data_IF_416335305562
#
_entry.id   IF_416335305562
#
_cell.length_a   1.000
_cell.length_b   1.000
_cell.length_c   1.000
_cell.angle_alpha   90.00
_cell.angle_beta   90.00
_cell.angle_gamma   90.00
#
_symmetry.space_group_name_H-M   'P 1'
#
loop_
_entity.id
_entity.type
_entity.pdbx_description
1 polymer ?
#
# COMPACT_ATOMS: atom_id res chain seq x y z
N UNK A 1 -13.80 11.93 23.74
CA UNK A 1 -12.87 11.41 24.50
C UNK A 1 -11.79 10.47 23.26
N UNK A 2 -10.38 11.13 23.62
CA UNK A 2 -9.49 10.95 22.80
C UNK A 2 -8.83 9.12 23.77
N UNK A 3 -8.90 8.01 22.56
CA UNK A 3 -8.21 7.03 23.33
C UNK A 3 -6.83 7.25 22.60
N UNK A 4 -5.65 6.56 23.18
CA UNK A 4 -3.83 6.49 22.48
C UNK A 4 -3.41 5.17 22.88
N UNK A 5 -3.17 4.38 21.42
CA UNK A 5 -2.90 2.85 21.55
C UNK A 5 -1.38 2.98 20.45
N UNK A 6 -0.55 2.00 20.50
CA UNK A 6 0.32 1.84 19.82
C UNK A 6 -0.20 0.77 18.63
N UNK A 7 0.12 0.93 17.70
CA UNK A 7 -0.14 0.28 16.17
C UNK A 7 0.37 0.26 15.59
N UNK A 8 0.65 -0.56 14.46
CA UNK A 8 1.86 -0.58 13.28
C UNK A 8 1.11 0.03 11.94
N UNK A 9 2.22 0.75 11.44
CA UNK A 9 2.02 1.71 10.50
C UNK A 9 2.54 0.35 9.22
N UNK A 10 1.73 0.25 8.18
CA UNK A 10 2.16 -0.82 6.89
C UNK A 10 2.06 0.15 5.94
N UNK A 11 3.33 -0.01 5.32
CA UNK A 11 2.93 1.24 3.46
C UNK A 11 3.78 -0.08 2.78
N UNK A 12 2.92 -0.18 1.55
CA UNK A 12 3.21 -0.93 0.61
C UNK A 12 3.40 -0.12 -0.53
N UNK A 13 4.52 -0.45 -1.28
CA UNK A 13 5.10 0.45 -2.50
C UNK A 13 4.96 -0.26 -3.44
N UNK A 14 4.29 0.43 -4.68
CA UNK A 14 3.88 -0.65 -6.20
C UNK A 14 3.95 0.44 -7.16
N UNK A 15 3.97 0.11 -8.39
CA UNK A 15 3.43 0.70 -9.43
C UNK A 15 2.07 0.89 -9.74
N UNK A 16 1.79 1.76 -10.20
CA UNK A 16 -0.20 1.62 -10.40
C UNK A 16 -0.60 0.90 -11.70
N UNK A 17 0.24 0.82 -12.53
CA UNK A 17 0.05 -0.49 -13.60
C UNK A 17 0.26 -1.74 -12.82
N UNK A 18 1.12 -2.42 -11.56
CA UNK A 18 0.64 -3.48 -11.60
C UNK A 18 -0.83 -4.39 -10.95
N UNK A 19 -0.67 -5.41 -11.45
CA UNK A 19 -2.00 -5.97 -11.15
C UNK A 19 -1.82 -7.59 -10.65
N UNK A 20 -3.14 -7.52 -10.35
CA UNK A 20 -3.51 -9.17 -10.20
C UNK A 20 -4.66 -9.98 -10.13
N UNK A 21 -4.59 -10.63 -10.70
CA UNK A 21 -6.07 -10.94 -11.65
C UNK A 21 -6.84 -10.07 -11.95
N UNK A 22 -7.84 -10.28 -12.50
CA UNK A 22 -8.42 -8.57 -13.04
C UNK A 22 -8.58 -7.51 -12.29
N UNK A 23 -7.44 -6.99 -11.69
CA UNK A 23 -7.65 -5.66 -11.22
C UNK A 23 -6.50 -5.29 -10.67
N UNK A 24 -6.42 -3.65 -10.85
CA UNK A 24 -5.32 -2.86 -10.25
C UNK A 24 -4.57 -3.73 -9.17
N UNK A 25 -3.23 -3.96 -8.83
CA UNK A 25 -2.54 -4.53 -7.44
C UNK A 25 -3.02 -3.74 -6.12
N UNK A 26 -3.04 -2.30 -6.42
CA UNK A 26 -3.51 -1.74 -5.50
C UNK A 26 -4.83 -1.88 -4.81
N UNK A 27 -5.57 -1.65 -6.02
CA UNK A 27 -7.05 -2.03 -5.84
C UNK A 27 -7.50 -3.55 -4.91
N UNK A 28 -7.22 -4.01 -5.64
CA UNK A 28 -7.08 -5.69 -4.84
C UNK A 28 -6.64 -5.86 -3.53
N UNK A 29 -5.59 -4.44 -3.11
CA UNK A 29 -5.03 -4.97 -2.09
C UNK A 29 -5.84 -4.17 -0.66
N UNK A 30 -6.30 -3.14 -1.35
CA UNK A 30 -7.70 -2.52 -0.38
C UNK A 30 -8.74 -3.37 -0.09
N UNK A 31 -9.14 -3.55 -1.36
CA UNK A 31 -10.48 -4.60 -1.02
C UNK A 31 -10.11 -5.80 -0.01
N UNK A 32 -8.91 -5.93 -0.02
CA UNK A 32 -8.76 -7.56 0.47
C UNK A 32 -8.45 -7.43 1.91
N UNK A 33 -7.68 -5.95 2.80
CA UNK A 33 -7.63 -5.06 3.47
C UNK A 33 -8.97 -5.05 4.25
N UNK A 34 -10.27 -4.71 3.53
CA UNK A 34 -11.87 -4.57 3.76
C UNK A 34 -12.38 -5.71 3.97
N UNK A 35 -11.94 -6.73 3.26
CA UNK A 35 -12.41 -7.84 3.15
C UNK A 35 -12.21 -8.52 4.82
N UNK A 36 -11.01 -8.72 5.16
CA UNK A 36 -9.98 -9.21 6.43
C UNK A 36 -10.71 -8.27 7.60
N UNK A 37 -11.28 -7.02 7.44
CA UNK A 37 -11.37 -6.07 8.32
C UNK A 37 -10.71 -5.47 9.17
N UNK A 38 -9.35 -5.22 8.33
CA UNK A 38 -8.49 -3.93 8.49
C UNK A 38 -9.33 -2.93 8.62
N UNK A 39 -9.45 -1.78 9.79
CA UNK A 39 -9.79 -0.73 10.31
C UNK A 39 -9.87 0.20 9.10
N UNK A 40 -8.65 0.40 8.11
CA UNK A 40 -8.49 1.32 7.38
C UNK A 40 -7.41 1.19 6.19
N UNK A 41 -7.63 1.80 5.03
CA UNK A 41 -6.18 1.83 3.85
C UNK A 41 -6.38 2.66 3.25
N UNK A 42 -5.48 3.50 2.69
CA UNK A 42 -5.18 4.80 2.04
C UNK A 42 -4.01 4.24 0.72
N UNK A 43 -4.96 4.92 -0.60
CA UNK A 43 -3.74 4.54 -1.37
C UNK A 43 -3.35 6.41 -1.83
N UNK A 44 -1.95 6.30 -1.70
CA UNK A 44 -1.47 7.61 -2.26
C UNK A 44 -0.93 7.19 -3.48
N UNK A 45 -1.64 8.64 -4.42
CA UNK A 45 -0.07 8.27 -5.88
C UNK A 45 0.33 9.09 -5.51
N UNK A 46 1.78 8.89 -6.22
CA UNK A 46 3.18 9.42 -6.25
C UNK A 46 2.83 10.35 -7.56
N UNK A 47 3.35 11.50 -8.09
CA UNK A 47 3.85 12.15 -8.56
C UNK A 47 4.63 12.31 -9.60
N UNK A 48 5.49 11.54 -8.79
CA UNK A 48 7.24 11.58 -9.43
C UNK A 48 7.85 10.35 -8.65
N UNK A 49 8.59 9.48 -9.28
CA UNK A 49 9.46 8.37 -8.89
C UNK A 49 10.15 7.54 -9.55
N UNK A 50 11.06 6.74 -9.04
CA UNK A 50 11.70 5.84 -9.24
C UNK A 50 12.21 4.68 -8.70
N UNK A 51 12.20 3.53 -8.71
CA UNK A 51 12.32 2.16 -8.19
C UNK A 51 13.88 1.44 -9.01
N UNK A 52 13.65 0.20 -8.92
CA UNK A 52 14.53 -1.04 -8.91
C UNK A 52 14.89 -0.54 -10.58
N UNK A 53 13.87 -0.60 -11.49
CA UNK A 53 14.77 -0.17 -12.99
C UNK A 53 15.28 1.19 -12.98
N UNK A 54 15.48 1.91 -11.90
CA UNK A 54 15.84 3.31 -12.15
C UNK A 54 15.39 4.35 -13.39
N UNK A 55 14.40 3.70 -13.85
CA UNK A 55 13.49 4.78 -14.96
C UNK A 55 12.83 5.77 -14.16
N UNK A 56 12.61 7.10 -14.10
CA UNK A 56 12.35 8.00 -13.57
C UNK A 56 10.54 8.24 -14.44
N UNK A 57 9.49 8.17 -13.32
CA UNK A 57 8.19 8.37 -13.86
C UNK A 57 7.43 9.24 -13.57
N UNK A 58 7.10 9.85 -14.03
CA UNK A 58 6.17 11.72 -13.71
C UNK A 58 5.71 11.41 -14.12
N UNK A 59 4.24 12.42 -13.76
CA UNK A 59 2.67 13.20 -14.00
C UNK A 59 2.76 14.39 -14.86
N UNK A 60 4.49 14.64 -15.11
CA UNK A 60 4.56 15.76 -15.65
C UNK A 60 4.40 15.63 -17.44
N UNK A 61 4.42 14.17 -17.88
CA UNK A 61 4.41 13.68 -19.13
C UNK A 61 3.14 13.63 -19.30
N UNK A 62 2.78 14.11 -20.44
CA UNK A 62 1.42 13.81 -20.39
C UNK A 62 1.62 12.64 -21.51
N UNK A 63 1.80 11.28 -21.03
CA UNK A 63 1.35 10.18 -21.50
C UNK A 63 0.60 8.48 -20.60
N UNK A 64 -0.19 8.41 -21.50
CA UNK A 64 -1.11 7.41 -20.61
C UNK A 64 -0.22 5.93 -20.42
N UNK A 65 0.84 6.11 -20.92
CA UNK A 65 1.25 4.62 -20.49
C UNK A 65 2.36 4.70 -19.28
N UNK A 66 2.52 6.19 -18.65
CA UNK A 66 3.17 6.31 -17.81
C UNK A 66 2.83 5.30 -16.47
N UNK A 67 4.09 4.80 -15.60
CA UNK A 67 3.49 4.24 -14.71
C UNK A 67 3.96 5.00 -13.42
N UNK A 68 2.92 5.67 -12.94
CA UNK A 68 3.17 6.69 -11.51
C UNK A 68 3.63 5.86 -9.82
N UNK A 69 4.39 6.01 -9.04
CA UNK A 69 4.70 5.38 -8.03
C UNK A 69 2.80 4.86 -7.35
N UNK A 70 2.57 4.09 -6.67
CA UNK A 70 1.30 3.96 -5.69
C UNK A 70 1.98 3.65 -4.21
N UNK A 71 1.32 4.53 -3.14
CA UNK A 71 1.89 3.68 -1.69
C UNK A 71 0.76 3.74 -0.94
N UNK A 72 0.41 2.33 -0.65
CA UNK A 72 -0.67 1.90 0.60
C UNK A 72 -0.01 1.92 2.14
N UNK A 73 -1.29 3.14 2.76
CA UNK A 73 -0.65 3.04 4.28
C UNK A 73 -1.89 2.01 4.93
N UNK A 74 -1.88 1.37 5.55
CA UNK A 74 -2.71 0.82 6.61
C UNK A 74 -2.04 0.76 8.01
N UNK A 75 -3.16 1.58 8.50
CA UNK A 75 -2.82 1.64 10.19
C UNK A 75 -3.97 0.65 10.53
N UNK A 76 -3.33 -0.30 11.27
CA UNK A 76 -4.11 -1.16 12.44
C UNK A 76 -3.44 -1.28 14.03
N UNK A 77 -3.83 -2.17 14.68
CA UNK A 77 -3.72 -3.22 15.58
C UNK A 77 -2.56 -4.18 14.58
N UNK A 78 -1.38 -4.80 15.77
CA UNK A 78 -0.42 -5.71 14.92
C UNK A 78 -1.15 -6.89 14.59
N UNK A 79 -2.84 -7.45 16.09
CA UNK A 79 -2.93 -8.61 15.32
C UNK A 79 -4.20 -8.84 13.89
N UNK A 80 -4.08 -7.51 13.67
CA UNK A 80 -5.78 -7.30 12.59
C UNK A 80 -4.26 -7.39 11.14
N UNK A 81 -3.06 -6.58 11.48
CA UNK A 81 -1.90 -6.72 9.91
C UNK A 81 -1.01 -7.88 10.33
N UNK A 82 -1.85 -8.68 10.91
CA UNK A 82 -1.51 -10.03 11.17
C UNK A 82 -2.00 -11.13 10.05
N UNK A 83 -3.62 -10.72 9.99
CA UNK A 83 -4.22 -10.97 8.73
C UNK A 83 -3.77 -11.05 7.76
N UNK A 84 -3.33 -9.66 7.43
CA UNK A 84 -3.19 -9.08 5.75
C UNK A 84 -1.41 -9.91 5.71
N UNK A 85 -0.79 -9.87 6.29
CA UNK A 85 0.29 -10.15 6.02
C UNK A 85 0.93 -11.61 5.19
N UNK A 86 -0.09 -12.70 5.62
CA UNK A 86 0.11 -13.97 4.67
C UNK A 86 0.24 -13.40 3.24
N UNK A 87 -0.84 -12.72 2.75
CA UNK A 87 -0.69 -12.32 1.47
C UNK A 87 -0.10 -11.74 0.58
N UNK A 88 0.74 -10.96 1.77
CA UNK A 88 2.01 -10.52 0.74
C UNK A 88 2.92 -10.50 -0.05
N UNK A 89 2.96 -12.29 0.54
CA UNK A 89 3.74 -13.12 -0.13
C UNK A 89 3.46 -13.50 -1.88
N UNK A 90 1.80 -13.56 -1.78
CA UNK A 90 1.34 -14.48 -2.71
C UNK A 90 1.12 -13.51 -3.66
N UNK A 91 0.64 -11.96 -3.04
CA UNK A 91 -0.02 -11.29 -4.21
C UNK A 91 0.80 -10.30 -4.30
N UNK A 92 2.15 -9.96 -3.98
CA UNK A 92 2.88 -8.34 -3.91
C UNK A 92 4.78 -9.43 -4.47
N UNK A 93 4.76 -9.20 -6.02
CA UNK A 93 6.03 -9.64 -6.17
C UNK A 93 7.17 -8.92 -6.73
N UNK A 94 6.29 -7.79 -6.97
CA UNK A 94 7.93 -6.61 -7.28
C UNK A 94 7.01 -5.56 -6.13
N UNK A 95 8.10 -4.70 -5.66
CA UNK A 95 7.75 -3.66 -4.81
C UNK A 95 8.40 -4.13 -3.41
N UNK A 96 7.65 -3.28 -2.22
CA UNK A 96 8.30 -3.59 -1.37
C UNK A 96 7.50 -2.86 -0.40
N UNK A 97 7.43 -3.63 1.17
CA UNK A 97 6.60 -3.14 2.46
C UNK A 97 7.34 -2.86 3.22
N UNK A 98 7.07 -1.86 4.08
CA UNK A 98 7.59 -1.03 5.26
C UNK A 98 6.47 -1.31 6.46
N UNK A 99 6.95 -1.49 7.62
CA UNK A 99 6.11 -1.71 8.72
C UNK A 99 7.16 -0.89 10.08
N UNK A 100 5.94 -0.19 10.58
CA UNK A 100 6.55 0.33 11.57
C UNK A 100 5.90 0.39 13.27
N UNK A 101 6.50 0.25 14.32
CA UNK A 101 5.45 1.08 15.52
C UNK A 101 5.48 2.49 15.41
N UNK A 102 3.85 2.52 15.73
CA UNK A 102 3.53 4.29 15.61
C UNK A 102 2.24 4.32 16.95
N UNK A 103 2.56 5.48 17.21
CA UNK A 103 1.63 5.52 18.57
C UNK A 103 0.41 6.24 17.49
N UNK A 104 -0.91 6.11 18.16
CA UNK A 104 -1.90 6.77 17.59
C UNK A 104 -2.93 7.46 18.76
N UNK A 105 -3.63 7.97 18.25
CA UNK A 105 -4.34 9.44 19.08
C UNK A 105 -5.46 9.20 18.41
N UNK A 106 -6.94 8.97 18.92
CA UNK A 106 -8.34 8.13 17.94
C UNK A 106 -9.61 8.26 19.03
#
# INVERSE_FOLDING_TARGET
>A
MKIEESDLLVRIFLSEKERYKNYPLYEYIVLKCKELGISGATVFKGIMGYGADKRLHTAKLIDISEELPVVIEIVDKEENINKIRPYFNEIISKGFITIEKIHVIK
#
